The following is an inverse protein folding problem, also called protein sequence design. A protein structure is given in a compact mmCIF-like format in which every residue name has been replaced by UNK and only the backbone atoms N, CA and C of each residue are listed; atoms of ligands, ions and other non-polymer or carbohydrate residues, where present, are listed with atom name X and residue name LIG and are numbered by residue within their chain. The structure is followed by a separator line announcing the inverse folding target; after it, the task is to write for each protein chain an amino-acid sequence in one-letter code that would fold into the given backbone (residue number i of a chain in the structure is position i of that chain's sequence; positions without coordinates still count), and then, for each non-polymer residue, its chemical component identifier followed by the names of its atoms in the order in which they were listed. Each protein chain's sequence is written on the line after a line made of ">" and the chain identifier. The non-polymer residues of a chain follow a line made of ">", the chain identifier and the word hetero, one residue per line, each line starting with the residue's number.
data_IF_921639361088
#
_entry.id   IF_921639361088
#
_cell.length_a   1.000
_cell.length_b   1.000
_cell.length_c   1.000
_cell.angle_alpha   90.00
_cell.angle_beta   90.00
_cell.angle_gamma   90.00
#
_symmetry.space_group_name_H-M   'P 1'
#
loop_
_entity.id
_entity.type
_entity.pdbx_description
1 polymer ?
#
# COMPACT_ATOMS: atom_id res chain seq x y z
N UNK A 1 -8.58 -11.68 21.96
CA UNK A 1 -9.35 -13.21 21.48
C UNK A 1 -8.83 -13.23 20.42
N UNK A 2 -8.45 -14.71 19.42
CA UNK A 2 -8.58 -14.97 18.20
C UNK A 2 -9.62 -14.67 16.90
N UNK A 3 -9.48 -13.60 16.25
CA UNK A 3 -9.90 -13.58 15.08
C UNK A 3 -8.83 -13.59 13.95
N UNK A 4 -8.09 -15.16 14.33
CA UNK A 4 -7.12 -15.91 13.25
C UNK A 4 -8.61 -16.80 12.72
N UNK A 5 -9.14 -16.29 11.84
CA UNK A 5 -10.16 -17.34 10.92
C UNK A 5 -10.15 -17.04 9.67
N UNK A 6 -9.51 -18.49 9.38
CA UNK A 6 -9.05 -18.68 7.99
C UNK A 6 -10.30 -18.08 6.38
N UNK A 7 -10.68 -17.05 6.49
CA UNK A 7 -11.84 -17.11 5.14
C UNK A 7 -11.40 -16.33 3.56
N UNK A 8 -10.05 -15.92 3.74
CA UNK A 8 -9.54 -15.27 2.95
C UNK A 8 -9.17 -16.00 1.89
N UNK A 9 -8.87 -17.07 1.51
CA UNK A 9 -8.02 -17.75 0.70
C UNK A 9 -8.88 -18.84 0.28
N UNK A 10 -10.17 -19.74 0.67
CA UNK A 10 -11.45 -20.25 0.82
C UNK A 10 -11.91 -19.07 -0.45
N UNK A 11 -12.85 -17.93 0.20
CA UNK A 11 -13.45 -17.31 -0.65
C UNK A 11 -12.86 -16.54 -1.98
N UNK A 12 -11.77 -16.25 -2.10
CA UNK A 12 -11.27 -16.37 -3.60
C UNK A 12 -11.04 -16.84 -4.31
N UNK A 13 -10.78 -18.20 -4.36
CA UNK A 13 -10.54 -19.34 -4.71
C UNK A 13 -11.60 -19.63 -5.88
N UNK A 14 -12.78 -19.94 -5.27
CA UNK A 14 -14.39 -19.55 -6.33
C UNK A 14 -14.62 -18.53 -7.26
N UNK A 15 -13.77 -17.49 -7.07
CA UNK A 15 -13.97 -16.18 -7.86
C UNK A 15 -12.96 -16.29 -8.82
N UNK A 16 -11.59 -16.76 -8.47
CA UNK A 16 -10.48 -16.83 -9.50
C UNK A 16 -10.86 -18.00 -10.67
N UNK A 17 -11.47 -19.09 -10.04
CA UNK A 17 -12.05 -20.23 -10.64
C UNK A 17 -12.94 -19.59 -11.82
N UNK A 18 -14.11 -18.65 -10.57
CA UNK A 18 -15.30 -18.25 -11.76
C UNK A 18 -14.48 -17.32 -12.75
N UNK A 19 -13.50 -16.41 -12.73
CA UNK A 19 -13.04 -15.53 -13.56
C UNK A 19 -12.38 -16.14 -14.77
N UNK A 20 -11.43 -17.28 -14.65
CA UNK A 20 -10.81 -18.31 -14.90
C UNK A 20 -11.76 -18.87 -16.25
N UNK A 21 -12.88 -19.43 -16.08
CA UNK A 21 -13.63 -20.16 -16.61
C UNK A 21 -14.58 -19.28 -17.45
N UNK A 22 -14.85 -17.89 -16.67
CA UNK A 22 -15.00 -16.70 -17.99
C UNK A 22 -13.99 -16.58 -18.87
N UNK A 23 -13.27 -16.27 -18.61
CA UNK A 23 -12.11 -16.28 -19.60
C UNK A 23 -12.51 -16.97 -20.93
N UNK A 24 -12.07 -18.50 -20.33
CA UNK A 24 -12.40 -19.73 -21.21
C UNK A 24 -13.57 -19.32 -22.12
N UNK A 25 -14.56 -19.13 -21.72
CA UNK A 25 -15.87 -19.19 -22.06
C UNK A 25 -15.78 -18.06 -23.00
N UNK A 26 -15.54 -16.80 -22.37
CA UNK A 26 -15.54 -15.43 -23.46
C UNK A 26 -14.63 -14.91 -24.09
N UNK A 27 -13.56 -15.68 -24.40
CA UNK A 27 -12.13 -15.61 -24.60
C UNK A 27 -11.62 -17.19 -25.42
N UNK A 28 -12.32 -17.80 -26.16
CA UNK A 28 -11.95 -18.94 -26.60
C UNK A 28 -10.34 -19.03 -28.05
N UNK A 29 -10.72 -17.52 -28.28
CA UNK A 29 -9.59 -17.43 -29.04
C UNK A 29 -8.54 -16.92 -28.24
N UNK A 30 -7.28 -17.13 -27.43
CA UNK A 30 -6.16 -17.04 -27.49
C UNK A 30 -5.44 -16.60 -28.56
N UNK A 31 -4.72 -16.04 -29.25
CA UNK A 31 -3.83 -16.19 -30.42
C UNK A 31 -2.62 -17.20 -29.91
N UNK A 32 -2.92 -17.88 -30.62
CA UNK A 32 -1.85 -18.84 -30.57
C UNK A 32 -0.81 -18.30 -31.23
N UNK A 33 -0.12 -17.55 -30.23
CA UNK A 33 1.64 -17.90 -30.31
C UNK A 33 2.07 -19.26 -30.32
N UNK A 34 2.68 -19.44 -31.51
CA UNK A 34 3.64 -21.11 -32.14
C UNK A 34 3.46 -21.84 -30.95
N UNK A 35 3.18 -22.85 -30.81
CA UNK A 35 3.28 -23.90 -29.89
C UNK A 35 4.66 -23.81 -29.15
N UNK A 36 5.15 -23.31 -28.36
CA UNK A 36 5.48 -23.63 -27.55
C UNK A 36 5.52 -24.62 -26.25
N UNK A 37 6.52 -25.15 -26.05
CA UNK A 37 6.62 -26.59 -25.10
C UNK A 37 6.21 -26.37 -24.14
N UNK A 38 5.31 -26.82 -23.23
CA UNK A 38 4.95 -26.42 -21.71
C UNK A 38 6.37 -26.14 -21.26
N UNK A 39 7.68 -27.17 -21.70
CA UNK A 39 8.72 -26.91 -21.10
C UNK A 39 9.62 -25.70 -21.51
N UNK A 40 9.45 -25.52 -22.47
CA UNK A 40 10.35 -23.88 -22.87
C UNK A 40 9.39 -22.84 -22.78
N UNK A 41 8.15 -23.20 -21.86
CA UNK A 41 7.60 -21.92 -21.38
C UNK A 41 7.36 -21.68 -19.71
N UNK A 42 7.69 -22.53 -19.46
CA UNK A 42 8.07 -23.20 -17.81
C UNK A 42 9.47 -22.30 -17.62
N UNK A 43 10.58 -23.00 -18.77
CA UNK A 43 11.67 -22.50 -18.38
C UNK A 43 12.37 -20.51 -19.14
N UNK A 44 10.91 -19.74 -19.65
CA UNK A 44 10.65 -18.57 -19.74
C UNK A 44 10.21 -17.92 -18.47
N UNK A 45 9.53 -18.72 -17.68
CA UNK A 45 8.80 -18.11 -16.35
C UNK A 45 10.08 -17.96 -15.22
N UNK A 46 11.61 -18.13 -15.64
CA UNK A 46 12.38 -18.46 -14.79
C UNK A 46 12.38 -18.84 -13.69
N UNK A 47 12.20 -20.13 -12.98
CA UNK A 47 11.55 -20.55 -12.10
C UNK A 47 12.89 -20.61 -10.90
N UNK A 48 13.48 -20.51 -11.15
CA UNK A 48 14.76 -20.99 -10.05
C UNK A 48 14.22 -19.19 -9.73
N UNK A 49 14.34 -18.26 -10.43
CA UNK A 49 14.45 -17.07 -10.13
C UNK A 49 13.36 -16.19 -9.02
N UNK A 50 12.35 -17.09 -9.45
CA UNK A 50 11.12 -17.09 -9.01
C UNK A 50 10.98 -17.67 -7.57
N UNK A 51 11.68 -18.93 -7.44
CA UNK A 51 11.89 -19.83 -6.17
C UNK A 51 12.46 -19.24 -4.92
N UNK A 52 13.34 -18.44 -5.59
CA UNK A 52 14.23 -17.59 -4.50
C UNK A 52 13.18 -16.20 -4.23
N UNK A 53 13.27 -15.69 -5.11
CA UNK A 53 12.48 -14.37 -5.02
C UNK A 53 11.25 -14.20 -4.07
N UNK A 54 10.10 -14.98 -4.80
CA UNK A 54 8.70 -15.18 -3.82
C UNK A 54 9.20 -15.34 -2.50
N UNK A 55 9.75 -16.31 -1.76
CA UNK A 55 9.74 -16.71 -0.37
C UNK A 55 10.50 -15.61 0.03
N UNK A 56 11.62 -14.72 -0.25
CA UNK A 56 12.31 -13.88 0.08
C UNK A 56 11.34 -12.59 0.50
N UNK A 57 10.75 -12.27 -0.56
CA UNK A 57 9.42 -10.59 -0.51
C UNK A 57 8.67 -11.58 0.76
N UNK A 58 8.25 -12.77 0.33
CA UNK A 58 7.21 -13.37 1.45
C UNK A 58 7.38 -13.02 3.32
N UNK A 59 8.19 -13.51 2.93
CA UNK A 59 9.71 -13.23 4.16
C UNK A 59 9.60 -11.81 4.64
N UNK A 60 10.20 -10.74 3.99
CA UNK A 60 9.94 -9.62 3.98
C UNK A 60 8.62 -8.99 4.64
N UNK A 61 7.83 -9.02 3.62
CA UNK A 61 6.33 -8.39 3.96
C UNK A 61 5.84 -8.82 5.43
N UNK A 62 6.03 -9.93 5.49
CA UNK A 62 5.96 -11.06 6.79
C UNK A 62 5.97 -10.21 8.27
N UNK A 63 7.48 -10.03 7.58
CA UNK A 63 8.30 -9.67 9.02
C UNK A 63 7.98 -8.36 9.17
N UNK A 64 7.52 -7.22 7.97
CA UNK A 64 7.34 -6.25 8.92
C UNK A 64 5.56 -5.53 8.90
N UNK A 65 4.85 -7.15 8.47
CA UNK A 65 3.39 -6.52 8.94
C UNK A 65 3.57 -7.37 10.18
N UNK A 66 4.12 -7.90 10.75
CA UNK A 66 3.91 -9.02 12.19
C UNK A 66 4.57 -8.13 13.42
N UNK A 67 6.00 -7.72 12.72
CA UNK A 67 7.14 -7.29 13.95
C UNK A 67 6.31 -5.82 14.25
N UNK A 68 6.53 -6.00 16.12
CA UNK A 68 6.13 -4.88 16.30
C UNK A 68 4.29 -4.90 16.62
N UNK A 69 3.37 -4.97 15.99
CA UNK A 69 1.97 -5.44 16.35
C UNK A 69 1.86 -6.68 16.88
N UNK A 70 2.03 -7.66 15.99
CA UNK A 70 1.53 -9.06 16.33
C UNK A 70 2.63 -9.84 17.31
N UNK A 71 3.87 -10.07 16.76
CA UNK A 71 5.18 -10.55 17.72
C UNK A 71 6.22 -9.24 17.71
N UNK A 72 6.87 -9.46 19.11
CA UNK A 72 8.26 -8.30 19.34
C UNK A 72 9.12 -8.59 18.29
N UNK A 73 9.55 -7.12 18.12
CA UNK A 73 10.95 -7.48 17.12
C UNK A 73 12.41 -8.50 17.56
N UNK A 74 12.26 -9.22 18.57
CA UNK A 74 13.27 -9.66 19.92
C UNK A 74 12.76 -11.03 19.46
N UNK A 75 11.37 -11.41 19.36
CA UNK A 75 11.17 -12.84 18.90
C UNK A 75 11.83 -13.35 17.84
N UNK A 76 12.45 -15.15 17.64
CA UNK A 76 12.94 -15.35 17.30
C UNK A 76 12.28 -15.36 15.70
N UNK A 77 11.11 -15.66 15.76
CA UNK A 77 9.97 -15.88 14.15
C UNK A 77 10.35 -14.61 13.44
N UNK A 78 10.55 -13.54 13.87
CA UNK A 78 10.38 -12.00 13.19
C UNK A 78 12.29 -12.27 12.89
N UNK A 79 13.17 -12.85 13.55
CA UNK A 79 14.63 -12.69 13.60
C UNK A 79 15.06 -13.61 12.32
N UNK A 80 14.09 -14.53 12.01
CA UNK A 80 14.21 -15.82 11.22
C UNK A 80 13.72 -15.25 10.11
N UNK A 81 12.55 -14.36 10.09
CA UNK A 81 12.12 -13.82 8.23
C UNK A 81 12.83 -12.81 7.95
N UNK A 82 12.96 -11.99 8.94
CA UNK A 82 14.05 -11.22 8.55
C UNK A 82 15.76 -11.50 7.54
N UNK A 83 16.43 -12.61 8.37
CA UNK A 83 17.32 -13.36 7.89
C UNK A 83 16.87 -14.00 6.55
N UNK A 84 16.05 -14.54 6.40
CA UNK A 84 15.31 -15.79 5.39
C UNK A 84 15.41 -14.59 4.12
N UNK A 85 14.98 -13.45 4.60
CA UNK A 85 14.24 -12.91 3.56
C UNK A 85 15.55 -11.99 3.23
N UNK A 86 16.87 -11.78 3.67
CA UNK A 86 17.87 -10.83 3.27
C UNK A 86 18.63 -12.12 2.41
N UNK A 87 18.68 -12.99 2.99
CA UNK A 87 19.56 -14.36 2.20
C UNK A 87 18.57 -14.36 0.99
N UNK A 88 17.34 -14.92 1.09
CA UNK A 88 16.70 -14.81 -0.59
C UNK A 88 16.49 -13.61 -1.58
N UNK A 89 16.81 -12.67 -0.64
CA UNK A 89 16.75 -11.32 -1.82
C UNK A 89 18.13 -11.21 -2.46
N UNK A 90 19.41 -11.65 -1.23
CA UNK A 90 20.54 -11.30 -1.62
C UNK A 90 20.66 -12.20 -3.19
N UNK A 91 20.65 -13.26 -2.62
CA UNK A 91 20.65 -14.59 -3.34
C UNK A 91 20.36 -14.39 -5.10
N UNK A 92 18.94 -13.91 -4.98
CA UNK A 92 18.34 -13.52 -6.11
C UNK A 92 18.96 -12.81 -6.92
N UNK A 93 19.59 -11.36 -6.34
CA UNK A 93 20.43 -10.12 -6.74
C UNK A 93 21.42 -10.92 -7.28
N UNK A 94 22.08 -11.81 -6.54
CA UNK A 94 23.44 -12.28 -7.06
C UNK A 94 23.02 -12.83 -8.65
N UNK A 95 21.68 -13.87 -8.65
CA UNK A 95 21.66 -14.49 -9.88
C UNK A 95 20.72 -13.86 -10.77
N UNK A 96 20.36 -12.00 -10.51
CA UNK A 96 20.44 -11.58 -11.43
C UNK A 96 21.52 -10.40 -12.35
N UNK A 97 22.63 -10.80 -11.03
CA UNK A 97 23.80 -9.94 -11.70
C UNK A 97 24.37 -10.88 -12.71
N UNK A 98 24.10 -12.20 -12.62
CA UNK A 98 24.48 -13.10 -13.27
C UNK A 98 23.76 -14.12 -14.49
N UNK A 99 22.97 -13.40 -14.46
CA UNK A 99 22.04 -14.19 -15.85
C UNK A 99 21.97 -13.04 -16.27
N UNK A 100 21.64 -11.58 -16.49
CA UNK A 100 21.85 -10.79 -17.25
C UNK A 100 20.16 -10.13 -18.26
N UNK A 101 20.35 -10.56 -19.29
CA UNK A 101 19.37 -10.34 -20.18
C UNK A 101 18.39 -11.70 -20.30
N UNK A 102 18.77 -12.75 -19.58
CA UNK A 102 17.33 -14.37 -19.13
C UNK A 102 17.11 -14.32 -17.69
N UNK A 103 17.07 -12.89 -17.12
CA UNK A 103 16.34 -12.95 -15.82
C UNK A 103 15.27 -12.58 -16.20
N UNK A 104 13.93 -12.98 -15.55
CA UNK A 104 12.67 -12.41 -15.26
C UNK A 104 12.44 -11.25 -15.37
N UNK A 105 13.33 -10.19 -14.68
CA UNK A 105 13.27 -8.65 -14.64
C UNK A 105 14.85 -8.28 -15.23
N UNK A 106 14.62 -7.65 -16.23
CA UNK A 106 16.15 -7.70 -17.11
C UNK A 106 16.05 -6.54 -16.80
N UNK A 107 17.62 -6.49 -16.12
CA UNK A 107 18.31 -4.66 -15.63
C UNK A 107 18.21 -4.00 -16.29
N UNK A 108 17.60 -4.00 -17.90
CA UNK A 108 17.33 -2.81 -19.15
C UNK A 108 16.16 -2.12 -18.33
N UNK A 109 15.39 -2.43 -17.67
CA UNK A 109 13.95 -2.26 -17.23
C UNK A 109 14.24 -1.33 -16.51
N UNK A 110 14.96 -1.22 -15.55
CA UNK A 110 15.31 -0.06 -14.37
C UNK A 110 16.40 0.74 -14.81
N UNK A 111 16.55 0.88 -16.49
CA UNK A 111 17.37 2.05 -16.92
C UNK A 111 16.39 2.79 -17.40
N UNK A 112 15.09 1.97 -17.79
CA UNK A 112 13.74 3.08 -17.76
C UNK A 112 13.50 4.01 -16.96
N UNK A 113 13.72 5.15 -17.48
CA UNK A 113 12.93 6.24 -16.11
C UNK A 113 11.58 6.12 -15.67
N UNK A 114 10.19 5.93 -16.98
CA UNK A 114 9.21 6.09 -16.39
C UNK A 114 9.34 4.44 -15.27
N UNK A 115 9.85 3.43 -15.95
CA UNK A 115 9.46 2.39 -14.50
C UNK A 115 9.95 3.20 -13.59
N UNK A 116 11.35 2.68 -13.45
CA UNK A 116 11.90 3.45 -12.14
C UNK A 116 10.98 4.30 -11.38
N UNK A 117 10.57 6.15 -11.71
CA UNK A 117 9.75 6.37 -11.03
C UNK A 117 8.31 6.11 -11.23
N UNK A 118 8.14 5.17 -11.70
CA UNK A 118 6.80 4.93 -11.99
C UNK A 118 6.49 3.51 -10.66
N UNK A 119 7.93 2.97 -10.37
CA UNK A 119 7.79 2.32 -9.20
C UNK A 119 8.16 2.80 -7.78
N UNK A 120 9.06 4.16 -7.68
CA UNK A 120 8.30 4.72 -6.42
C UNK A 120 7.25 5.22 -6.24
N UNK A 121 6.65 5.75 -7.06
CA UNK A 121 5.22 6.26 -7.34
C UNK A 121 4.73 5.06 -6.85
N UNK A 122 4.38 4.19 -6.78
CA UNK A 122 3.70 3.05 -7.15
C UNK A 122 4.53 2.65 -5.16
N UNK A 123 5.09 2.84 -4.87
CA UNK A 123 5.63 2.43 -3.63
C UNK A 123 4.81 3.58 -2.32
N UNK A 124 4.85 4.84 -3.06
CA UNK A 124 4.69 6.00 -2.14
C UNK A 124 3.35 5.97 -2.03
N UNK A 125 2.51 5.41 -3.40
CA UNK A 125 0.64 5.13 -2.90
C UNK A 125 0.47 4.03 -1.77
N UNK A 126 1.38 3.13 -2.43
CA UNK A 126 0.89 1.65 -1.34
C UNK A 126 1.25 2.09 -0.09
N UNK A 127 1.92 3.00 0.47
CA UNK A 127 2.89 3.43 1.54
C UNK A 127 1.44 4.33 1.70
N UNK A 128 0.83 5.41 1.29
CA UNK A 128 -0.33 6.32 1.51
C UNK A 128 -1.72 5.52 1.87
N UNK A 129 -1.91 4.77 0.99
CA UNK A 129 -3.05 3.48 1.26
C UNK A 129 -3.07 3.34 2.51
N UNK A 130 -2.33 2.51 2.46
CA UNK A 130 -1.93 1.59 4.09
C UNK A 130 -2.19 2.18 4.86
N UNK A 131 -1.26 2.84 5.41
CA UNK A 131 -1.29 4.12 5.95
C UNK A 131 -2.49 4.56 6.91
N UNK A 132 -2.98 5.82 5.79
CA UNK A 132 -4.20 6.07 5.99
C UNK A 132 -5.49 5.05 6.24
N UNK A 133 -5.54 3.95 5.65
CA UNK A 133 -6.64 2.86 5.78
C UNK A 133 -6.83 2.29 7.20
N UNK A 134 -5.45 2.16 7.40
CA UNK A 134 -4.83 1.88 9.54
C UNK A 134 -5.36 2.86 10.60
N UNK A 135 -4.73 3.88 10.17
CA UNK A 135 -4.75 5.13 11.16
C UNK A 135 -5.67 5.59 11.18
N UNK A 136 -6.75 5.66 9.99
CA UNK A 136 -7.97 6.42 10.64
C UNK A 136 -9.20 5.78 11.84
N UNK A 137 -9.38 4.39 11.47
CA UNK A 137 -10.37 3.86 12.57
C UNK A 137 -9.56 3.66 13.30
N UNK A 138 -7.87 3.71 13.75
CA UNK A 138 -7.59 3.81 14.94
C UNK A 138 -8.09 5.00 16.01
N UNK A 139 -7.83 6.36 15.22
CA UNK A 139 -8.41 7.67 15.53
C UNK A 139 -9.74 7.60 15.61
N UNK A 140 -10.66 7.03 15.11
CA UNK A 140 -11.99 7.04 15.20
C UNK A 140 -12.45 6.35 16.50
N UNK A 141 -11.17 5.16 16.86
CA UNK A 141 -12.26 4.28 18.22
C UNK A 141 -11.32 4.73 19.12
N UNK A 142 -9.85 5.29 19.12
CA UNK A 142 -9.41 5.92 20.34
C UNK A 142 -9.93 7.33 20.60
N UNK A 143 -9.98 8.36 19.64
CA UNK A 143 -10.19 9.73 19.77
C UNK A 143 -11.78 10.09 19.94
N UNK A 144 -12.39 9.06 18.70
CA UNK A 144 -14.16 9.29 18.93
C UNK A 144 -14.71 8.15 19.68
N UNK A 145 -14.23 7.13 20.52
CA UNK A 145 -14.50 6.24 20.73
C UNK A 145 -15.32 5.35 20.40
N UNK A 146 -15.53 5.26 18.94
CA UNK A 146 -16.05 4.40 18.19
C UNK A 146 -15.72 2.95 18.64
N UNK A 147 -17.31 1.57 18.29
CA UNK A 147 -16.60 0.62 18.16
C UNK A 147 -15.64 0.80 16.75
N UNK A 148 -15.61 -0.81 16.68
CA UNK A 148 -14.86 -1.78 15.29
C UNK A 148 -15.88 -1.28 14.51
N UNK A 149 -16.87 -1.62 14.15
CA UNK A 149 -17.96 -1.58 13.15
C UNK A 149 -18.41 -0.23 13.04
N UNK A 150 -18.04 0.95 13.99
CA UNK A 150 -18.73 2.10 13.78
C UNK A 150 -17.58 2.81 12.92
N UNK A 151 -16.38 2.34 13.40
CA UNK A 151 -15.11 3.00 12.55
C UNK A 151 -14.98 2.69 11.60
N UNK A 152 -15.53 1.35 10.96
CA UNK A 152 -14.64 1.27 9.54
C UNK A 152 -16.40 1.50 8.62
N UNK A 153 -17.46 2.28 9.47
CA UNK A 153 -18.50 2.21 8.09
C UNK A 153 -17.71 4.42 8.50
N UNK A 154 -17.37 4.57 9.51
CA UNK A 154 -16.58 6.29 9.33
C UNK A 154 -15.63 6.21 8.35
N UNK A 155 -14.95 5.47 7.98
CA UNK A 155 -13.84 5.48 7.32
C UNK A 155 -14.43 5.12 5.49
N UNK A 156 -15.97 4.55 5.45
CA UNK A 156 -16.26 4.44 3.78
C UNK A 156 -16.14 5.66 3.20
N UNK A 157 -15.96 6.55 3.55
CA UNK A 157 -16.18 8.02 2.90
C UNK A 157 -14.57 8.26 2.35
N UNK A 158 -13.48 7.87 2.34
CA UNK A 158 -11.98 7.27 2.01
C UNK A 158 -12.50 6.19 0.98
N UNK A 159 -12.80 5.28 1.20
CA UNK A 159 -13.22 3.85 0.24
C UNK A 159 -13.99 4.35 -0.84
N UNK A 160 -15.01 5.14 -1.05
CA UNK A 160 -16.23 5.50 -1.96
C UNK A 160 -15.21 6.28 -2.57
N UNK A 161 -14.44 7.66 -2.48
CA UNK A 161 -13.81 8.42 -2.62
C UNK A 161 -12.55 7.86 -3.74
N UNK A 162 -11.80 6.88 -2.92
CA UNK A 162 -11.07 6.10 -4.07
C UNK A 162 -11.61 5.40 -5.16
N UNK A 163 -12.48 4.67 -4.59
CA UNK A 163 -13.36 3.99 -6.06
C UNK A 163 -13.80 4.99 -6.71
N UNK A 164 -14.40 5.99 -6.85
CA UNK A 164 -14.43 7.14 -8.03
C UNK A 164 -13.60 7.49 -8.34
N UNK A 165 -12.70 8.04 -7.36
CA UNK A 165 -11.13 8.54 -8.30
C UNK A 165 -10.47 7.70 -9.37
N UNK A 166 -10.30 6.71 -8.99
CA UNK A 166 -9.95 5.38 -10.06
C UNK A 166 -10.81 5.25 -11.30
N UNK A 167 -12.29 5.73 -11.11
CA UNK A 167 -13.55 5.39 -12.19
C UNK A 167 -13.32 6.36 -13.17
N UNK A 168 -13.31 7.89 -12.47
CA UNK A 168 -12.66 8.95 -12.81
C UNK A 168 -11.59 9.55 -13.90
N UNK A 169 -10.62 8.34 -13.09
CA UNK A 169 -9.08 9.03 -13.88
C UNK A 169 -8.82 7.83 -15.20
N UNK A 170 -9.51 6.76 -15.10
CA UNK A 170 -9.53 6.31 -16.55
C UNK A 170 -10.15 6.94 -17.85
N UNK A 171 -11.41 7.96 -17.59
CA UNK A 171 -12.38 8.54 -18.49
C UNK A 171 -11.33 9.81 -18.47
N UNK A 172 -10.78 10.30 -17.87
CA UNK A 172 -9.72 11.43 -17.79
C UNK A 172 -8.57 11.25 -19.01
N UNK A 173 -8.05 10.12 -18.35
CA UNK A 173 -7.31 9.48 -19.18
C UNK A 173 -7.55 9.40 -20.75
N UNK A 174 -8.55 8.79 -20.92
CA UNK A 174 -9.16 8.81 -22.53
C UNK A 174 -9.35 9.91 -23.16
N UNK A 175 -9.63 10.42 -22.37
CA UNK A 175 -10.48 11.92 -22.60
C UNK A 175 -9.30 13.25 -23.13
N UNK A 176 -8.50 12.87 -22.12
CA UNK A 176 -7.01 13.79 -22.53
C UNK A 176 -6.40 13.56 -23.35
N UNK A 177 -5.94 12.13 -23.41
CA UNK A 177 -5.31 10.88 -24.22
C UNK A 177 -3.47 11.16 -23.67
N UNK A 178 -3.26 12.10 -22.36
CA UNK A 178 -2.27 12.06 -21.43
C UNK A 178 -2.56 11.39 -20.00
N UNK A 179 -1.64 10.64 -19.46
CA UNK A 179 -1.61 10.19 -17.95
C UNK A 179 -0.85 11.02 -17.18
N UNK A 180 -0.11 11.93 -17.46
CA UNK A 180 0.98 12.73 -17.12
C UNK A 180 -0.57 13.92 -16.06
N UNK A 181 -1.19 14.38 -16.90
CA UNK A 181 -1.78 15.84 -15.64
C UNK A 181 -2.52 14.73 -14.31
N UNK A 182 -3.42 13.94 -14.84
CA UNK A 182 -4.00 12.76 -14.03
C UNK A 182 -2.80 12.22 -12.85
N UNK A 183 -1.39 11.97 -13.12
CA UNK A 183 -0.45 12.07 -12.44
C UNK A 183 -0.56 12.69 -11.50
N UNK A 184 -0.21 14.03 -11.56
CA UNK A 184 0.09 15.28 -11.11
C UNK A 184 -0.80 15.56 -9.97
N UNK A 185 -2.44 15.48 -10.53
CA UNK A 185 -3.56 15.81 -9.86
C UNK A 185 -4.04 14.78 -8.66
N UNK A 186 -3.67 13.14 -8.98
CA UNK A 186 -2.94 12.48 -7.75
C UNK A 186 -1.55 12.82 -6.71
N UNK A 187 -1.15 13.18 -6.86
CA UNK A 187 -0.37 13.42 -5.78
C UNK A 187 -0.41 14.91 -5.33
N UNK A 188 -1.01 15.65 -6.17
CA UNK A 188 -1.56 16.72 -4.73
C UNK A 188 -2.80 16.63 -3.93
N UNK A 189 -3.89 15.74 -4.50
CA UNK A 189 -4.89 15.29 -4.29
C UNK A 189 -4.48 14.35 -2.97
N UNK A 190 -3.38 13.63 -2.88
CA UNK A 190 -3.14 12.80 -1.80
C UNK A 190 -2.40 13.81 -0.91
N UNK A 191 -1.46 14.37 -1.18
CA UNK A 191 -0.76 15.74 -0.29
C UNK A 191 -1.43 16.64 0.36
N UNK A 192 -2.70 17.13 0.07
CA UNK A 192 -3.39 18.28 0.67
C UNK A 192 -4.47 17.13 1.15
N UNK A 193 -4.83 16.10 0.89
CA UNK A 193 -5.41 15.08 1.98
C UNK A 193 -5.30 14.74 3.44
N UNK A 194 -3.80 14.07 2.66
CA UNK A 194 -2.79 13.59 3.90
C UNK A 194 -2.52 14.50 5.16
N UNK A 195 -2.39 15.97 4.32
CA UNK A 195 -1.95 17.19 4.85
C UNK A 195 -3.36 18.14 5.65
N UNK A 196 -4.56 17.95 5.69
CA UNK A 196 -5.78 18.13 5.99
C UNK A 196 -5.91 17.27 7.47
N UNK A 197 -6.13 15.73 6.64
CA UNK A 197 -6.05 14.75 7.95
C UNK A 197 -5.19 15.07 9.14
N UNK A 198 -3.79 15.19 8.86
CA UNK A 198 -2.75 15.49 9.64
C UNK A 198 -3.19 16.49 10.74
N UNK A 199 -4.08 17.26 10.59
CA UNK A 199 -4.55 18.53 11.32
C UNK A 199 -5.59 18.15 12.10
N UNK A 200 -6.66 16.97 12.48
CA UNK A 200 -7.07 16.42 13.60
C UNK A 200 -6.80 16.61 14.91
N UNK A 201 -7.97 17.48 15.41
CA UNK A 201 -7.97 17.60 17.22
C UNK A 201 -9.44 16.72 17.19
N UNK A 202 -9.15 16.45 18.65
CA UNK A 202 -10.32 15.77 19.37
C UNK A 202 -11.30 16.31 19.09
N UNK A 203 -11.75 17.57 18.86
CA UNK A 203 -12.86 17.56 18.71
C UNK A 203 -13.75 17.99 16.47
N UNK A 204 -12.75 17.24 16.17
CA UNK A 204 -12.85 17.52 14.57
C UNK A 204 -14.00 17.18 14.16
N UNK A 205 -15.05 17.51 13.50
CA UNK A 205 -16.79 17.69 12.99
C UNK A 205 -16.99 17.00 12.16
N UNK A 206 -17.83 16.13 12.27
CA UNK A 206 -18.02 15.15 10.89
C UNK A 206 -18.17 15.17 9.32
N UNK A 207 -18.48 16.90 9.26
CA UNK A 207 -18.14 17.68 8.18
C UNK A 207 -16.94 17.36 8.05
N UNK A 208 -15.70 17.86 7.71
CA UNK A 208 -14.28 17.80 8.11
C UNK A 208 -13.62 17.22 8.13
N UNK A 209 -14.33 15.82 9.04
CA UNK A 209 -12.88 14.54 8.43
C UNK A 209 -13.75 13.87 7.71
N UNK A 210 -14.90 13.56 7.07
CA UNK A 210 -15.50 12.93 5.69
C UNK A 210 -15.39 13.89 5.12
N UNK A 211 -14.64 15.56 4.88
CA UNK A 211 -14.20 16.22 3.39
C UNK A 211 -12.90 15.86 2.91
N UNK A 212 -11.96 15.36 4.14
CA UNK A 212 -10.92 15.09 3.92
C UNK A 212 -10.18 14.20 3.56
N UNK A 213 -11.01 13.50 4.14
CA UNK A 213 -10.74 11.80 4.03
C UNK A 213 -11.27 12.11 1.71
N UNK A 214 -12.28 12.91 1.52
CA UNK A 214 -12.67 12.74 0.05
C UNK A 214 -11.42 13.22 -0.58
N UNK A 215 -11.06 14.14 -0.42
CA UNK A 215 -9.67 14.62 -1.33
C UNK A 215 -8.55 13.80 -0.77
N UNK A 216 -8.48 12.64 0.33
CA UNK A 216 -7.19 11.82 -0.03
C UNK A 216 -7.85 10.47 -1.10
N UNK A 217 -8.85 9.97 -0.75
CA UNK A 217 -9.16 9.02 -1.39
C UNK A 217 -9.11 9.41 -2.73
N UNK A 218 -9.87 10.39 -3.70
CA UNK A 218 -9.92 10.71 -4.42
C UNK A 218 -8.41 10.72 -5.50
N UNK A 219 -7.28 11.27 -4.59
CA UNK A 219 -5.58 11.17 -4.80
C UNK A 219 -5.60 9.87 -5.23
N UNK A 220 -5.91 9.26 -4.21
CA UNK A 220 -5.55 7.28 -3.93
C UNK A 220 -5.68 6.68 -5.04
N UNK A 221 -7.28 6.72 -4.86
CA UNK A 221 -8.12 6.36 -6.23
C UNK A 221 -7.49 6.50 -7.62
N UNK A 222 -7.16 7.89 -7.85
CA UNK A 222 -6.50 8.05 -8.98
C UNK A 222 -5.24 7.71 -9.61
N UNK A 223 -4.45 7.42 -8.55
CA UNK A 223 -3.40 6.94 -8.31
C UNK A 223 -2.95 5.17 -8.68
N UNK A 224 -4.21 4.51 -7.96
CA UNK A 224 -3.92 3.12 -8.44
C UNK A 224 -4.11 2.23 -9.88
N UNK A 225 -4.50 3.08 -11.01
CA UNK A 225 -4.27 2.95 -12.56
C UNK A 225 -3.09 3.86 -13.36
N UNK A 226 -2.39 4.73 -12.25
CA UNK A 226 -1.98 5.08 -13.13
C UNK A 226 -0.16 4.58 -13.21
N UNK A 227 0.48 3.88 -11.88
CA UNK A 227 1.67 2.98 -12.22
C UNK A 227 1.72 1.87 -12.85
N UNK A 228 0.30 1.23 -12.92
CA UNK A 228 0.31 0.41 -14.15
C UNK A 228 0.19 -0.09 -15.56
N UNK A 229 -0.46 1.75 -15.86
CA UNK A 229 -0.64 2.43 -17.23
C UNK A 229 1.09 3.02 -17.87
N UNK A 230 1.50 3.11 -17.00
CA UNK A 230 2.80 3.73 -16.76
C UNK A 230 4.09 2.66 -17.40
N UNK A 231 3.46 1.19 -16.87
CA UNK A 231 4.12 0.30 -17.22
C UNK A 231 3.64 0.19 -18.90
N UNK A 232 2.60 -0.25 -18.84
CA UNK A 232 1.79 -0.52 -20.26
C UNK A 232 2.27 0.12 -21.24
N UNK A 233 2.43 1.25 -21.20
CA UNK A 233 2.95 2.68 -22.15
C UNK A 233 4.36 2.43 -22.67
N UNK A 234 5.04 2.36 -21.79
CA UNK A 234 6.60 2.06 -21.91
C UNK A 234 7.07 0.79 -22.29
N UNK A 235 6.99 -0.17 -21.88
CA UNK A 235 7.36 -1.54 -22.50
C UNK A 235 6.78 -1.77 -23.86
N UNK A 236 7.46 -2.63 -23.98
CA UNK A 236 7.27 -3.97 -24.75
C UNK A 236 6.24 -4.96 -24.36
N UNK A 237 5.17 -5.48 -25.52
CA UNK A 237 4.23 -6.27 -24.78
C UNK A 237 4.93 -7.23 -23.64
N UNK A 238 6.07 -7.81 -24.32
CA UNK A 238 6.64 -8.72 -23.78
C UNK A 238 6.75 -8.56 -22.12
N UNK A 239 7.15 -7.46 -21.93
CA UNK A 239 7.74 -7.10 -20.68
C UNK A 239 6.77 -6.29 -19.79
N UNK A 240 5.62 -5.62 -20.58
CA UNK A 240 4.67 -5.42 -19.72
C UNK A 240 3.86 -5.85 -18.28
N UNK A 241 4.00 -7.81 -18.65
CA UNK A 241 3.25 -7.73 -17.20
C UNK A 241 4.67 -8.09 -16.29
N UNK A 242 6.18 -8.28 -16.75
CA UNK A 242 7.07 -8.11 -15.66
C UNK A 242 7.10 -6.39 -14.98
N UNK A 243 7.02 -5.57 -15.80
CA UNK A 243 6.88 -3.94 -15.32
C UNK A 243 5.95 -3.69 -14.56
N UNK A 244 4.09 -4.59 -14.53
CA UNK A 244 2.85 -4.13 -13.71
C UNK A 244 3.39 -4.75 -12.97
N UNK A 245 3.70 -5.93 -12.28
CA UNK A 245 4.30 -6.95 -10.97
C UNK A 245 5.20 -6.26 -10.57
N UNK A 246 6.63 -5.61 -10.85
CA UNK A 246 7.26 -5.05 -10.29
C UNK A 246 6.26 -3.59 -9.53
N UNK A 247 5.41 -2.81 -10.12
CA UNK A 247 4.57 -1.80 -9.26
C UNK A 247 3.81 -2.39 -8.93
N UNK A 248 3.11 -2.90 -8.66
CA UNK A 248 2.75 -3.87 -7.52
C UNK A 248 3.16 -4.50 -6.38
N UNK A 249 4.40 -4.99 -6.82
CA UNK A 249 5.44 -5.51 -5.58
C UNK A 249 6.02 -4.04 -4.81
N UNK A 250 6.06 -3.18 -5.25
CA UNK A 250 6.41 -1.66 -4.48
C UNK A 250 5.54 -1.27 -3.88
N UNK A 251 4.37 -1.12 -4.49
CA UNK A 251 2.99 -0.53 -3.92
C UNK A 251 2.66 -1.40 -2.62
N UNK A 252 3.02 -2.81 -2.48
CA UNK A 252 2.70 -3.83 -1.15
C UNK A 252 3.98 -3.64 -0.74
N UNK A 253 4.90 -2.69 -0.92
CA UNK A 253 5.89 -3.13 -0.38
C UNK A 253 6.41 -1.63 0.88
N UNK A 254 5.96 -0.60 -0.14
CA UNK A 254 5.58 0.44 0.93
C UNK A 254 4.79 0.43 1.68
N UNK A 255 3.10 -0.24 1.00
CA UNK A 255 2.13 -0.04 2.15
C UNK A 255 3.29 -0.89 3.39
N UNK A 256 3.85 -1.96 3.39
CA UNK A 256 4.13 -2.77 4.56
C UNK A 256 5.37 -1.75 5.52
N UNK A 257 6.29 -1.15 4.53
CA UNK A 257 6.72 -0.71 5.04
C UNK A 257 6.86 0.74 6.21
N UNK A 258 5.58 1.37 5.78
CA UNK A 258 5.41 2.70 6.24
C UNK A 258 4.29 2.38 7.01
N UNK A 259 3.47 2.01 7.05
CA UNK A 259 2.77 0.53 8.33
C UNK A 259 3.42 0.65 9.76
N UNK A 260 5.05 -0.02 9.21
CA UNK A 260 5.56 -0.67 10.58
C UNK A 260 5.96 0.34 11.02
N UNK A 261 6.65 1.69 10.36
CA UNK A 261 7.23 2.54 10.81
C UNK A 261 6.29 4.03 11.02
N UNK A 262 5.10 3.99 10.83
CA UNK A 262 3.78 4.53 10.65
C UNK A 262 3.50 4.08 12.40
N UNK A 263 3.29 2.90 13.07
CA UNK A 263 3.61 2.41 14.12
C UNK A 263 4.01 2.55 15.53
N UNK A 264 5.40 2.47 14.74
CA UNK A 264 6.64 2.54 15.80
C UNK A 264 6.93 4.24 15.89
N UNK A 265 6.52 4.81 15.39
CA UNK A 265 6.44 6.42 15.49
C UNK A 265 6.05 6.99 16.38
N UNK A 266 4.12 6.17 16.03
CA UNK A 266 2.79 6.23 17.17
C UNK A 266 3.32 5.82 18.53
N UNK A 267 3.90 4.39 18.52
CA UNK A 267 4.12 3.77 19.79
C UNK A 267 5.05 4.67 20.34
N UNK A 268 6.12 4.97 19.81
CA UNK A 268 7.14 6.10 20.86
C UNK A 268 7.17 7.22 21.13
N UNK A 269 6.51 8.43 19.89
CA UNK A 269 5.14 9.28 20.45
C UNK A 269 3.97 9.29 21.74
N UNK A 270 3.52 8.22 21.75
CA UNK A 270 2.59 7.86 22.60
C UNK A 270 3.07 7.40 23.85
N UNK A 271 4.55 7.01 23.85
CA UNK A 271 4.74 6.83 25.27
C UNK A 271 5.73 7.89 26.24
N UNK A 272 6.26 8.85 25.28
CA UNK A 272 6.88 10.04 25.32
C UNK A 272 6.23 11.05 25.86
N UNK A 273 4.58 11.14 25.35
CA UNK A 273 3.75 11.70 25.63
C UNK A 273 3.06 11.56 26.86
N UNK A 274 2.37 10.45 26.79
CA UNK A 274 1.65 9.42 28.48
C UNK A 274 2.73 9.82 29.44
N UNK A 275 3.97 9.84 29.55
CA UNK A 275 5.13 9.59 30.09
C UNK A 275 5.18 10.39 31.77
N UNK A 276 4.28 11.84 31.10
CA UNK A 276 4.04 13.24 32.04
C UNK A 276 3.03 12.84 32.93
N UNK A 277 2.23 11.60 32.90
CA UNK A 277 0.78 11.41 33.53
C UNK A 277 1.33 10.72 34.45
N UNK A 278 1.31 10.80 36.04
CA UNK A 278 1.05 9.83 37.01
C UNK A 278 0.22 9.02 37.02
N UNK A 279 0.49 7.97 37.63
CA UNK A 279 -0.09 6.51 37.41
C UNK A 279 -0.82 5.96 36.62
N UNK A 280 -0.65 5.93 35.16
CA UNK A 280 -0.81 5.29 34.11
C UNK A 280 0.11 3.88 33.61
N UNK A 281 -0.60 3.40 33.33
CA UNK A 281 0.44 2.22 33.01
C UNK A 281 0.48 2.13 31.46
N UNK A 282 1.41 2.54 31.33
CA UNK A 282 1.74 2.99 29.49
C UNK A 282 2.25 1.94 28.62
N UNK A 283 2.87 0.48 29.30
CA UNK A 283 2.74 -0.43 28.56
C UNK A 283 1.32 -1.40 28.36
N UNK A 284 0.30 -1.00 29.61
CA UNK A 284 -0.94 -1.27 29.42
C UNK A 284 -1.43 -0.68 28.71
N UNK A 285 -1.54 0.72 28.20
CA UNK A 285 -2.29 1.22 27.64
C UNK A 285 -1.81 1.17 26.09
N UNK A 286 -0.28 1.23 25.43
CA UNK A 286 0.24 0.65 24.52
C UNK A 286 -0.64 -0.60 23.62
N UNK A 287 -0.99 -1.88 24.47
CA UNK A 287 -1.16 -3.11 24.23
C UNK A 287 -2.70 -3.18 24.33
N UNK A 288 -3.26 -2.63 24.81
CA UNK A 288 -5.01 -2.66 24.95
C UNK A 288 -5.91 -2.45 23.98
N UNK A 289 -4.94 -1.49 23.13
CA UNK A 289 -5.56 -0.77 21.75
C UNK A 289 -6.44 0.02 21.46
N UNK A 290 -7.08 0.53 20.39
CA UNK A 290 -7.70 1.83 20.32
C UNK A 290 -8.73 2.10 21.02
N UNK A 291 -9.28 0.83 21.01
CA UNK A 291 -11.41 0.40 21.85
C UNK A 291 -11.14 0.42 23.01
N UNK A 292 -9.94 -0.01 23.79
CA UNK A 292 -10.43 0.04 25.09
C UNK A 292 -9.76 0.72 25.73
N UNK A 293 -9.06 2.00 25.28
CA UNK A 293 -8.48 2.61 25.88
C UNK A 293 -9.38 4.01 26.48
N UNK A 294 -10.82 4.25 26.29
CA UNK A 294 -11.22 4.93 27.38
C UNK A 294 -11.97 3.89 28.23
N UNK A 295 -11.80 2.98 28.09
CA UNK A 295 -12.33 1.99 29.94
C UNK A 295 -10.73 1.79 30.44
N UNK A 296 -9.63 1.68 30.00
CA UNK A 296 -8.29 1.81 30.91
C UNK A 296 -8.12 3.75 31.54
N UNK A 297 -8.53 4.15 31.24
CA UNK A 297 -7.74 5.50 31.66
C UNK A 297 -9.20 6.08 32.34
N UNK A 298 -8.72 6.25 34.04
CA UNK A 298 -9.74 7.19 34.87
C UNK A 298 -10.19 8.26 34.44
N UNK A 299 -11.18 8.58 34.18
CA UNK A 299 -12.51 9.33 33.58
C UNK A 299 -11.91 11.38 33.61
N UNK A 300 -11.09 11.88 35.08
CA UNK A 300 -10.69 12.57 35.37
C UNK A 300 -9.68 13.29 34.14
N UNK A 301 -8.91 12.08 34.41
CA UNK A 301 -7.92 11.98 33.15
C UNK A 301 -8.27 12.31 31.90
N UNK A 302 -8.89 11.88 31.43
CA UNK A 302 -9.10 11.52 30.11
C UNK A 302 -9.15 12.24 29.52
N UNK A 303 -9.79 13.71 29.53
CA UNK A 303 -9.82 14.11 27.75
C UNK A 303 -8.09 14.92 28.17
N UNK A 304 -7.58 14.76 28.31
CA UNK A 304 -5.80 15.46 29.14
C UNK A 304 -5.03 14.42 27.84
N UNK A 305 -5.24 13.21 28.17
CA UNK A 305 -4.74 11.86 27.26
C UNK A 305 -4.95 11.57 26.02
N UNK A 306 -6.64 11.98 25.42
CA UNK A 306 -7.19 11.92 24.46
C UNK A 306 -6.56 13.04 23.53
N UNK A 307 -6.07 14.24 24.27
CA UNK A 307 -5.27 15.14 23.48
C UNK A 307 -3.52 14.85 22.83
N UNK A 308 -3.13 14.68 23.68
CA UNK A 308 -1.82 13.61 23.77
C UNK A 308 -1.69 12.30 23.17
N UNK A 309 -2.45 11.61 23.09
CA UNK A 309 -2.92 10.81 22.03
C UNK A 309 -3.36 10.89 20.37
N UNK A 310 -4.38 11.99 20.19
CA UNK A 310 -4.41 12.76 19.38
C UNK A 310 -3.36 13.03 18.40
N UNK A 311 -2.28 13.75 19.44
CA UNK A 311 -0.96 14.52 18.87
C UNK A 311 0.13 13.19 18.58
N UNK A 312 0.49 11.84 19.17
CA UNK A 312 0.92 10.58 18.54
C UNK A 312 0.50 9.78 17.48
N UNK A 313 -1.07 10.33 17.21
CA UNK A 313 -1.91 9.53 15.65
C UNK A 313 -1.46 10.72 15.17
N UNK A 314 -1.21 11.93 14.69
CA UNK A 314 -1.17 13.29 13.94
C UNK A 314 0.79 12.63 13.27
N UNK A 315 1.68 12.15 13.89
CA UNK A 315 2.90 11.98 14.20
C UNK A 315 2.89 10.43 13.32
N UNK A 316 1.51 9.74 13.19
CA UNK A 316 1.83 8.48 12.44
C UNK A 316 1.11 9.20 10.99
N UNK A 317 0.23 9.64 10.83
CA UNK A 317 -0.30 10.70 9.76
C UNK A 317 0.84 11.04 9.27
N UNK A 318 1.69 11.86 9.31
CA UNK A 318 2.79 12.28 9.26
C UNK A 318 3.70 11.57 8.56
N UNK A 319 4.12 10.61 8.55
CA UNK A 319 4.69 9.64 7.83
C UNK A 319 3.93 9.09 6.60
N UNK A 320 2.16 8.85 6.24
CA UNK A 320 1.66 8.90 5.45
C UNK A 320 1.66 9.85 4.46
N UNK A 321 2.07 11.29 4.90
CA UNK A 321 1.70 12.68 4.02
C UNK A 321 3.39 12.78 3.98
N UNK A 322 3.81 12.05 4.06
CA UNK A 322 5.53 12.45 4.33
C UNK A 322 5.80 11.68 2.84
N UNK A 323 4.99 10.46 2.61
CA UNK A 323 5.18 9.57 1.46
C UNK A 323 4.26 10.52 -0.16
N UNK A 324 3.51 10.69 0.65
CA UNK A 324 2.37 11.73 -0.46
C UNK A 324 3.35 12.44 -0.99
N UNK A 325 3.87 13.58 -0.11
CA UNK A 325 4.54 14.38 -0.73
C UNK A 325 6.04 13.88 -1.74
N UNK A 326 6.72 12.78 -1.10
CA UNK A 326 7.49 12.65 -1.66
C UNK A 326 7.77 11.85 -3.12
N UNK A 327 5.96 11.25 -3.60
CA UNK A 327 5.47 11.05 -4.77
C UNK A 327 5.46 12.05 -5.82
N UNK A 328 6.20 13.70 -5.22
CA UNK A 328 5.81 14.63 -5.89
C UNK A 328 6.97 14.49 -6.76
N UNK A 329 8.54 13.69 -6.26
CA UNK A 329 9.88 13.66 -6.86
C UNK A 329 9.55 12.57 -8.13
N UNK A 330 9.14 11.51 -8.40
CA UNK A 330 8.69 10.80 -9.57
C UNK A 330 7.85 11.93 -10.70
N UNK A 331 7.57 13.06 -10.75
CA UNK A 331 6.51 13.53 -10.90
C UNK A 331 6.78 14.57 -12.61
N UNK A 332 8.21 15.17 -11.75
CA UNK A 332 8.78 16.35 -13.11
C UNK A 332 9.44 14.83 -14.03
N UNK A 333 9.77 13.92 -13.61
CA UNK A 333 10.52 13.20 -14.28
C UNK A 333 9.88 12.13 -15.51
N UNK A 334 8.09 12.00 -15.37
CA UNK A 334 7.77 11.51 -16.13
C UNK A 334 7.38 11.67 -17.28
N UNK A 335 8.13 10.78 -18.66
CA UNK A 335 7.80 11.71 -19.95
C UNK A 335 6.37 11.20 -20.22
N UNK A 336 6.16 12.33 -21.18
CA UNK A 336 4.90 12.70 -21.63
C UNK A 336 4.68 12.00 -22.87
N UNK A 337 3.89 10.92 -22.30
CA UNK A 337 3.67 9.98 -23.64
C UNK A 337 2.23 10.36 -24.00
N UNK A 338 1.37 9.63 -25.08
CA UNK A 338 0.39 10.16 -26.17
C UNK A 338 -0.10 8.65 -25.40
N UNK A 339 -1.65 8.21 -25.31
CA UNK A 339 -2.41 7.30 -25.09
C UNK A 339 -2.73 7.18 -26.48
N UNK A 340 -3.80 8.31 -26.85
CA UNK A 340 -4.80 8.03 -28.12
C UNK A 340 -3.94 7.91 -28.91
N UNK A 341 -5.04 6.52 -29.91
CA UNK A 341 -4.73 5.65 -30.89
C UNK A 341 -3.27 4.59 -30.51
N UNK A 342 -3.51 4.34 -28.97
CA UNK A 342 -2.66 2.83 -28.86
C UNK A 342 -3.86 1.87 -28.40
N UNK A 343 -3.54 0.84 -29.55
CA UNK A 343 -4.64 -0.40 -28.72
C UNK A 343 -4.26 -1.07 -27.22
N UNK A 344 -4.66 -0.54 -26.38
CA UNK A 344 -3.94 -1.29 -25.29
C UNK A 344 -4.66 -2.53 -25.30
N UNK A 345 -4.38 -3.68 -25.32
CA UNK A 345 -4.52 -5.09 -25.47
C UNK A 345 -5.01 -5.49 -24.04
N UNK A 346 -6.58 -5.36 -23.67
CA UNK A 346 -7.33 -5.42 -22.71
C UNK A 346 -7.33 -7.18 -22.06
#
# INVERSE_FOLDING_TARGET
>A
MSLGGGVSTSSNLPVGGAAVACLIVLFPKFPANESVSIQQEIKQLDPFGNLVFLPGVICLILALQWGGEKYPWSEARIIVLIVLAGVFLITFVAIRIWQQENATVPPRLFKLRNVWLGTIFAFCLGAVLIVFLIALPIWFQGIRGTNAITSGVDTLPLVLALVFGAIVSGGLINGIGWFNPVFFSSVIFMSVGGGLISTFVVDTPTRTWIGYQIILGLGIGQGMQLASLGAQVELEQKDVPIGVSLMFFAQSLGGSVLVCVGQAVFNNELRSRLGSFDGLDIDHIVGTGATQLRHVIPADILSDVLVEYNIALRSYFYVGLGAACFAILPSPGIEWKNVKGREFVH
#
